data_IF_818365600612
#
_entry.id   IF_818365600612
#
_cell.length_a   1.000
_cell.length_b   1.000
_cell.length_c   1.000
_cell.angle_alpha   90.00
_cell.angle_beta   90.00
_cell.angle_gamma   90.00
#
_symmetry.space_group_name_H-M   'P 1'
#
loop_
_entity.id
_entity.type
_entity.pdbx_description
1 polymer ?
#
# COMPACT_ATOMS: atom_id res chain seq x y z
N UNK A 1 -0.33 -22.66 -3.77
CA UNK A 1 0.47 -21.50 -4.76
C UNK A 1 1.43 -20.58 -4.89
N UNK A 2 2.23 -20.36 -5.48
CA UNK A 2 3.38 -19.14 -4.80
C UNK A 2 2.67 -17.69 -4.92
N UNK A 3 3.90 -16.91 -4.66
CA UNK A 3 3.75 -15.75 -3.87
C UNK A 3 3.10 -14.96 -5.51
N UNK A 4 3.53 -14.37 -6.70
CA UNK A 4 2.89 -13.90 -7.77
C UNK A 4 1.48 -14.29 -7.75
N UNK A 5 1.19 -15.69 -7.78
CA UNK A 5 -0.08 -16.14 -8.24
C UNK A 5 -1.26 -15.78 -6.94
N UNK A 6 -0.90 -15.26 -5.89
CA UNK A 6 -1.39 -15.21 -5.05
C UNK A 6 -1.95 -13.46 -5.11
N UNK A 7 -0.91 -12.65 -5.70
CA UNK A 7 -1.07 -11.55 -6.00
C UNK A 7 -2.08 -11.36 -7.12
N UNK A 8 -2.12 -12.23 -7.45
CA UNK A 8 -3.19 -12.30 -9.21
C UNK A 8 -4.29 -12.37 -9.10
N UNK A 9 -4.44 -13.64 -8.16
CA UNK A 9 -5.79 -13.73 -7.85
C UNK A 9 -6.10 -12.89 -6.72
N UNK A 10 -6.04 -12.42 -5.54
CA UNK A 10 -6.53 -11.77 -4.95
C UNK A 10 -5.94 -10.04 -5.47
N UNK A 11 -5.48 -9.99 -6.59
CA UNK A 11 -5.85 -8.24 -7.16
C UNK A 11 -5.89 -8.45 -8.22
N UNK A 12 -6.78 -9.36 -8.52
CA UNK A 12 -7.40 -9.41 -10.32
C UNK A 12 -7.53 -8.14 -10.47
N UNK A 13 -8.81 -7.84 -9.50
CA UNK A 13 -9.86 -6.64 -10.44
C UNK A 13 -8.79 -5.14 -10.49
N UNK A 14 -8.01 -5.27 -9.65
CA UNK A 14 -6.45 -4.14 -9.19
C UNK A 14 -5.64 -4.14 -11.21
N UNK A 15 -5.17 -5.38 -11.01
CA UNK A 15 -4.50 -5.68 -12.32
C UNK A 15 -4.88 -6.11 -13.60
N UNK A 16 -6.42 -6.24 -13.74
CA UNK A 16 -7.19 -5.97 -14.68
C UNK A 16 -7.32 -4.62 -15.63
N UNK A 17 -8.13 -3.79 -14.16
CA UNK A 17 -8.07 -2.37 -14.45
C UNK A 17 -7.39 -1.65 -15.22
N UNK A 18 -5.81 -1.93 -14.79
CA UNK A 18 -4.75 -1.23 -15.16
C UNK A 18 -4.54 -2.19 -16.44
N UNK A 19 -4.70 -3.15 -16.64
CA UNK A 19 -3.48 -3.80 -17.84
C UNK A 19 -4.07 -3.35 -18.92
N UNK A 20 -4.58 -1.58 -19.32
CA UNK A 20 -4.74 -1.69 -21.03
C UNK A 20 -4.06 -0.52 -20.57
N UNK A 21 -3.73 0.18 -19.35
CA UNK A 21 -2.73 1.39 -19.66
C UNK A 21 -1.26 1.01 -19.27
N UNK A 22 -0.80 0.02 -18.49
CA UNK A 22 0.50 -0.19 -17.69
C UNK A 22 0.62 -1.51 -18.19
N UNK A 23 1.85 -2.42 -18.29
CA UNK A 23 2.51 -3.49 -18.22
C UNK A 23 2.94 -3.80 -17.07
N UNK A 24 2.80 -5.16 -16.32
CA UNK A 24 3.05 -5.37 -14.73
C UNK A 24 3.73 -6.70 -15.36
N UNK A 25 4.78 -6.68 -14.72
CA UNK A 25 5.94 -7.85 -14.28
C UNK A 25 5.79 -8.03 -12.68
N UNK A 26 6.16 -9.56 -12.16
CA UNK A 26 6.77 -9.55 -11.09
C UNK A 26 7.90 -9.08 -11.27
N UNK A 27 8.31 -8.11 -9.56
CA UNK A 27 9.67 -8.09 -9.14
C UNK A 27 9.91 -9.12 -7.74
N UNK A 28 10.59 -10.30 -8.25
CA UNK A 28 10.99 -11.18 -6.99
C UNK A 28 11.92 -11.03 -6.35
N UNK A 29 12.33 -9.77 -5.84
CA UNK A 29 12.78 -8.69 -4.87
C UNK A 29 12.25 -8.28 -3.98
N UNK A 30 11.62 -7.68 -4.75
CA UNK A 30 10.23 -6.87 -3.64
C UNK A 30 8.94 -7.51 -3.45
N UNK A 31 8.91 -9.31 -4.24
CA UNK A 31 7.78 -9.76 -3.90
C UNK A 31 6.65 -8.78 -4.36
N UNK A 32 6.30 -8.22 -5.36
CA UNK A 32 5.23 -7.54 -5.74
C UNK A 32 4.75 -7.76 -7.43
N UNK A 33 3.58 -7.10 -7.41
CA UNK A 33 3.40 -7.13 -9.15
C UNK A 33 3.91 -5.49 -9.52
N UNK A 34 4.49 -5.31 -10.26
CA UNK A 34 5.04 -3.85 -10.32
C UNK A 34 4.49 -3.72 -11.34
N UNK A 35 4.04 -2.36 -11.94
CA UNK A 35 3.73 -1.79 -12.84
C UNK A 35 4.88 0.10 -13.26
N UNK A 36 5.38 0.01 -14.58
CA UNK A 36 6.34 1.27 -13.90
C UNK A 36 5.52 2.02 -15.49
N UNK A 37 5.40 3.18 -15.36
CA UNK A 37 4.66 4.36 -16.99
C UNK A 37 5.38 5.30 -16.43
N UNK A 38 5.22 6.25 -17.56
CA UNK A 38 5.37 8.10 -17.87
C UNK A 38 4.24 8.19 -17.30
N UNK A 39 4.91 9.54 -16.56
CA UNK A 39 3.98 10.11 -15.57
C UNK A 39 2.68 10.85 -16.71
N UNK A 40 2.84 10.99 -17.80
CA UNK A 40 1.58 11.73 -19.03
C UNK A 40 0.40 10.97 -18.52
N UNK A 41 1.00 9.84 -18.16
CA UNK A 41 -0.11 8.50 -17.85
C UNK A 41 -0.56 8.80 -16.17
N UNK A 42 0.15 9.53 -15.65
CA UNK A 42 -0.25 9.50 -14.17
C UNK A 42 -1.66 9.58 -13.65
N UNK A 43 -2.38 10.67 -14.46
CA UNK A 43 -3.68 11.22 -13.74
C UNK A 43 -4.50 9.72 -14.07
N UNK A 44 -4.44 9.31 -15.76
CA UNK A 44 -5.47 7.96 -15.57
C UNK A 44 -5.17 7.05 -14.73
N UNK A 45 -4.09 6.64 -14.74
CA UNK A 45 -3.59 5.41 -13.97
C UNK A 45 -4.30 5.57 -12.17
N UNK A 46 -4.01 6.86 -11.74
CA UNK A 46 -4.38 7.29 -10.15
C UNK A 46 -5.67 7.19 -10.22
N UNK A 47 -6.45 7.26 -11.06
CA UNK A 47 -7.93 7.69 -11.34
C UNK A 47 -8.57 6.24 -11.03
N UNK A 48 -7.98 5.57 -12.00
CA UNK A 48 -8.47 3.93 -12.10
C UNK A 48 -8.20 3.49 -10.77
N UNK A 49 -6.84 3.39 -10.41
CA UNK A 49 -6.19 2.79 -9.13
C UNK A 49 -7.15 3.38 -8.35
N UNK A 50 -7.42 4.37 -8.19
CA UNK A 50 -8.56 4.90 -6.87
C UNK A 50 -10.23 4.27 -7.37
N UNK A 51 -10.72 3.68 -8.26
CA UNK A 51 -11.51 3.21 -8.28
C UNK A 51 -11.53 1.54 -8.08
N UNK A 52 -10.29 1.12 -7.97
CA UNK A 52 -10.10 0.08 -7.46
C UNK A 52 -9.20 -0.23 -6.15
N UNK A 53 -9.09 0.78 -5.48
CA UNK A 53 -8.74 0.75 -4.11
C UNK A 53 -8.86 2.01 -3.22
N UNK A 54 -10.01 2.43 -3.45
CA UNK A 54 -10.56 3.62 -3.06
C UNK A 54 -10.07 4.68 -1.93
N UNK A 55 -9.45 3.31 -0.99
CA UNK A 55 -8.90 4.14 0.44
C UNK A 55 -7.46 4.33 0.21
N UNK A 56 -6.35 5.55 0.67
CA UNK A 56 -5.58 6.47 0.45
C UNK A 56 -4.82 6.82 1.83
N UNK A 57 -3.50 6.60 1.63
CA UNK A 57 -3.03 7.69 2.40
C UNK A 57 -1.83 7.73 1.76
N UNK A 58 -1.17 9.20 2.72
CA UNK A 58 0.05 9.73 2.41
C UNK A 58 0.96 9.90 3.46
N UNK A 59 2.17 10.67 3.11
CA UNK A 59 2.91 10.73 3.92
C UNK A 59 2.44 11.12 5.55
N UNK A 60 1.25 12.31 4.94
CA UNK A 60 1.13 12.72 6.49
C UNK A 60 0.17 11.91 6.99
N UNK A 61 -0.77 11.62 6.34
CA UNK A 61 -2.07 11.08 6.92
C UNK A 61 -1.76 9.17 6.91
N UNK A 62 -0.67 8.75 6.57
CA UNK A 62 -0.49 7.28 7.05
C UNK A 62 0.30 6.97 8.79
N UNK A 63 0.73 8.38 9.08
CA UNK A 63 1.32 7.96 10.41
C UNK A 63 -0.20 8.42 11.23
N UNK A 64 -2.08 8.84 11.18
CA UNK A 64 -2.50 9.09 12.20
C UNK A 64 -3.82 7.84 11.63
N UNK A 65 -3.13 6.67 10.59
CA UNK A 65 -4.18 5.70 10.04
C UNK A 65 -3.73 4.89 11.17
N UNK A 66 -5.15 3.70 11.02
CA UNK A 66 -5.61 2.81 12.21
C UNK A 66 -3.94 1.69 12.16
N UNK A 67 -3.48 0.89 13.31
CA UNK A 67 -2.50 0.90 13.39
C UNK A 67 -2.48 -1.06 12.52
N UNK A 68 -3.25 -1.35 12.13
CA UNK A 68 -4.23 -2.27 11.02
C UNK A 68 -3.25 -1.69 9.73
N UNK A 69 -3.84 -0.89 9.27
CA UNK A 69 -2.95 -0.32 8.27
C UNK A 69 -1.53 -0.57 7.54
N UNK A 70 -0.84 0.27 9.15
CA UNK A 70 0.98 0.21 8.87
C UNK A 70 1.54 -1.36 8.86
N UNK A 71 0.68 -2.07 9.79
CA UNK A 71 0.89 -3.41 9.65
C UNK A 71 0.60 -4.12 8.62
N UNK A 72 -0.65 -4.25 7.68
CA UNK A 72 -1.01 -4.48 6.93
C UNK A 72 -0.28 -4.69 5.59
N UNK A 73 0.73 -3.22 5.59
CA UNK A 73 1.13 -2.35 4.59
C UNK A 73 2.96 -2.88 5.06
N UNK A 74 3.36 -3.71 5.93
CA UNK A 74 4.72 -3.69 6.19
C UNK A 74 5.44 -2.47 6.19
N UNK A 75 6.19 -2.91 5.21
CA UNK A 75 7.63 -1.97 4.62
C UNK A 75 7.38 -0.90 3.94
N UNK A 76 5.75 -1.21 2.87
CA UNK A 76 5.37 -0.21 2.20
C UNK A 76 4.39 1.21 3.19
N UNK A 77 4.36 0.43 4.25
CA UNK A 77 3.88 1.76 5.72
C UNK A 77 5.20 2.91 5.60
N UNK A 78 5.72 3.22 5.25
CA UNK A 78 7.09 3.66 5.26
C UNK A 78 7.10 4.63 3.97
N UNK A 79 5.84 5.76 3.68
CA UNK A 79 6.14 6.13 2.90
C UNK A 79 7.54 8.11 3.00
N UNK A 80 7.07 8.28 1.64
CA UNK A 80 7.93 9.40 1.15
C UNK A 80 7.59 10.33 0.79
N UNK A 81 8.08 11.48 0.13
CA UNK A 81 7.55 12.78 -0.48
C UNK A 81 6.96 12.06 -1.83
N UNK A 82 5.76 11.91 -1.88
CA UNK A 82 4.42 11.87 -3.20
C UNK A 82 4.22 10.45 -2.97
N UNK A 83 4.81 9.78 -2.69
CA UNK A 83 4.44 8.07 -2.14
C UNK A 83 2.99 8.31 -1.94
N UNK A 84 2.13 7.34 -2.22
CA UNK A 84 1.10 6.88 -1.89
C UNK A 84 0.69 5.38 -1.04
N UNK A 85 0.10 5.58 -0.65
CA UNK A 85 -0.62 3.77 -0.27
C UNK A 85 -2.17 3.46 -0.49
N UNK A 86 -2.48 2.42 -1.41
CA UNK A 86 -3.54 2.42 -1.24
C UNK A 86 -4.49 0.91 -1.23
N UNK A 87 -5.67 0.54 -0.32
CA UNK A 87 -6.52 -0.14 -0.07
C UNK A 87 -7.78 -0.06 -0.16
N UNK A 88 -8.89 -1.60 -0.29
CA UNK A 88 -9.79 -1.35 -0.17
C UNK A 88 -10.36 -1.27 0.96
N UNK A 89 -11.86 -1.11 1.74
CA UNK A 89 -12.05 -0.93 3.17
C UNK A 89 -10.96 -1.74 3.92
N UNK A 90 -10.66 -1.41 5.30
CA UNK A 90 -9.43 -1.34 5.97
C UNK A 90 -10.21 -2.86 6.91
N UNK A 91 -11.36 -2.60 7.16
CA UNK A 91 -12.45 -3.33 7.81
C UNK A 91 -12.68 -4.74 7.67
N UNK A 92 -12.63 -5.04 5.84
CA UNK A 92 -12.65 -6.05 5.32
C UNK A 92 -11.38 -7.04 5.36
N UNK A 93 -10.44 -6.60 6.08
CA UNK A 93 -9.05 -7.25 6.16
C UNK A 93 -8.69 -7.48 4.94
N UNK A 94 -8.56 -6.60 4.17
CA UNK A 94 -7.88 -6.92 2.39
C UNK A 94 -6.74 -7.24 2.39
N UNK A 95 -6.62 -8.42 1.43
CA UNK A 95 -5.53 -10.03 1.26
C UNK A 95 -4.26 -8.92 0.12
N UNK A 96 -4.88 -7.83 -0.77
CA UNK A 96 -3.73 -6.99 -1.05
C UNK A 96 -3.80 -4.98 -0.66
N UNK A 97 -2.87 -4.32 -1.02
CA UNK A 97 -2.76 -3.34 -1.11
C UNK A 97 -1.58 -2.81 -2.13
N UNK A 98 -1.82 -1.28 -2.57
CA UNK A 98 -0.80 -1.18 -3.63
C UNK A 98 0.06 0.28 -3.16
N UNK A 99 1.25 0.04 -3.14
CA UNK A 99 2.28 1.32 -2.76
C UNK A 99 2.22 2.19 -4.64
N UNK A 100 1.76 3.44 -4.34
CA UNK A 100 2.39 4.74 -5.42
C UNK A 100 3.53 5.18 -5.00
N UNK A 101 4.21 5.12 -5.96
CA UNK A 101 5.84 5.55 -6.03
C UNK A 101 6.42 6.67 -7.63
N UNK A 102 5.98 7.90 -7.67
CA UNK A 102 7.23 7.92 -8.03
C UNK A 102 8.38 8.22 -8.20
N UNK A 103 9.17 8.35 -9.09
CA UNK A 103 10.99 7.98 -9.41
C UNK A 103 11.37 9.73 -8.87
N UNK A 104 12.38 9.71 -8.36
CA UNK A 104 13.13 10.88 -7.90
C UNK A 104 13.41 11.72 -9.42
N UNK A 105 13.87 11.19 -10.70
CA UNK A 105 13.80 12.19 -11.93
C UNK A 105 12.47 12.36 -12.24
N UNK A 106 11.46 11.96 -11.56
CA UNK A 106 9.95 12.73 -12.28
C UNK A 106 9.28 12.32 -13.24
N UNK A 107 10.13 11.65 -14.17
CA UNK A 107 9.37 10.81 -15.45
C UNK A 107 8.75 9.87 -15.48
N UNK A 108 9.06 8.48 -14.63
CA UNK A 108 8.47 7.95 -13.96
C UNK A 108 7.64 7.58 -12.66
N UNK A 109 6.93 6.38 -12.51
CA UNK A 109 6.04 6.59 -11.36
C UNK A 109 5.80 5.00 -11.88
N UNK A 110 5.84 4.01 -10.37
CA UNK A 110 5.38 2.88 -10.58
C UNK A 110 3.97 2.39 -9.27
N UNK A 111 3.57 1.80 -9.77
CA UNK A 111 2.54 1.17 -8.95
C UNK A 111 2.90 -0.34 -8.82
N UNK A 112 2.92 -0.65 -7.74
CA UNK A 112 3.69 -1.54 -7.24
C UNK A 112 1.72 -2.76 -5.80
N UNK A 113 1.53 -4.06 -6.74
CA UNK A 113 0.41 -4.34 -5.91
C UNK A 113 1.08 -5.70 -4.80
N UNK A 114 0.95 -5.94 -3.61
CA UNK A 114 1.30 -6.45 -3.10
C UNK A 114 0.59 -7.35 -1.87
N UNK A 115 0.82 -8.46 -1.30
CA UNK A 115 -0.03 -9.25 0.26
C UNK A 115 0.38 -8.56 0.82
N UNK A 116 -0.45 -7.91 1.61
CA UNK A 116 -0.90 -7.52 3.01
C UNK A 116 -0.14 -8.61 4.22
N UNK A 117 0.70 -8.30 5.45
CA UNK A 117 0.53 -8.66 6.29
C UNK A 117 -0.55 -9.58 7.09
N UNK A 118 -0.12 -10.97 6.61
CA UNK A 118 -1.57 -11.62 7.84
C UNK A 118 -0.93 -12.02 9.03
N UNK A 119 0.14 -11.66 9.53
CA UNK A 119 -0.11 -12.59 10.91
C UNK A 119 -0.92 -11.02 12.17
N UNK A 120 -1.28 -11.46 13.12
CA UNK A 120 -2.15 -11.38 13.96
C UNK A 120 -1.70 -9.31 14.61
N UNK A 121 -2.62 -8.70 14.34
CA UNK A 121 -2.42 -7.43 14.96
C UNK A 121 -1.93 -7.67 16.14
N UNK A 122 -0.77 -6.42 16.37
CA UNK A 122 -0.55 -6.84 17.72
C UNK A 122 -0.78 -5.65 18.05
N UNK A 123 -1.61 -4.35 18.62
CA UNK A 123 -1.68 -2.96 19.08
C UNK A 123 0.19 -2.96 20.07
N UNK A 124 0.66 -1.89 19.77
CA UNK A 124 1.49 -1.51 20.35
C UNK A 124 1.08 -0.45 21.68
N UNK A 125 0.99 -1.56 22.83
CA UNK A 125 0.30 -0.89 24.08
C UNK A 125 1.07 0.31 24.57
N UNK A 126 1.05 1.23 24.32
CA UNK A 126 1.89 2.54 25.07
C UNK A 126 1.87 2.29 26.31
N UNK A 127 3.77 2.84 26.78
CA UNK A 127 4.28 2.64 27.89
C UNK A 127 3.49 4.19 28.95
N UNK A 128 2.61 4.01 29.50
CA UNK A 128 1.97 4.84 30.45
C UNK A 128 1.68 4.02 31.45
N UNK A 129 2.55 3.86 32.56
CA UNK A 129 2.76 3.28 33.96
C UNK A 129 3.64 4.24 34.71
N UNK A 130 3.63 5.46 34.72
CA UNK A 130 4.65 6.07 36.03
C UNK A 130 3.82 7.41 35.87
N UNK A 131 2.65 8.18 36.09
CA UNK A 131 2.35 9.34 36.86
C UNK A 131 1.65 9.55 37.83
N UNK A 132 1.58 8.52 38.35
CA UNK A 132 0.61 8.45 40.01
C UNK A 132 1.24 8.02 41.03
N UNK A 133 2.53 9.05 41.53
CA UNK A 133 2.26 8.92 43.06
C UNK A 133 3.44 10.64 43.08
N UNK A 134 2.64 11.30 43.03
CA UNK A 134 3.45 12.46 43.51
C UNK A 134 2.03 13.28 43.90
N UNK A 135 1.17 12.74 44.98
CA UNK A 135 0.53 13.33 46.28
C UNK A 135 0.07 12.21 47.03
N UNK A 136 1.10 12.23 47.92
CA UNK A 136 0.80 11.85 49.67
C UNK A 136 1.65 12.00 50.34
#
# INVERSE_FOLDING_TARGET
MNHEEQIQTYGKDVLEALSSMVKWKYDDFHKVMLAEFSVDKQDQVLFTLQQALPVSWDVKTIKKAPGEVRHYAGVFSKLVKQQKLFSSNIESHPKVMAAWWPWGHGATVSVRLFLTDTSPYVPKTGFIHKLTRLFA
#
